data_IF_977977601343
#
_entry.id   IF_977977601343
#
_cell.length_a   1.000
_cell.length_b   1.000
_cell.length_c   1.000
_cell.angle_alpha   90.00
_cell.angle_beta   90.00
_cell.angle_gamma   90.00
#
_symmetry.space_group_name_H-M   'P 1'
#
loop_
_entity.id
_entity.type
_entity.pdbx_description
1 polymer ?
#
# COMPACT_ATOMS: atom_id res chain seq x y z
N UNK A 1 -10.82 -1.61 -7.73
CA UNK A 1 -10.31 -3.56 -7.65
C UNK A 1 -11.96 -3.42 -8.23
N UNK A 2 -12.26 -3.65 -9.30
CA UNK A 2 -13.96 -3.81 -9.63
C UNK A 2 -14.01 -5.44 -9.37
N UNK A 3 -13.56 -6.17 -9.02
CA UNK A 3 -14.02 -7.64 -8.71
C UNK A 3 -14.35 -7.93 -7.06
N UNK A 4 -13.14 -6.99 -6.68
CA UNK A 4 -12.89 -7.05 -5.09
C UNK A 4 -14.50 -6.23 -4.17
N UNK A 5 -14.39 -5.34 -4.84
CA UNK A 5 -15.63 -4.35 -4.83
C UNK A 5 -16.90 -5.22 -5.14
N UNK A 6 -17.10 -5.66 -5.69
CA UNK A 6 -18.17 -6.52 -6.27
C UNK A 6 -18.91 -7.51 -5.19
N UNK A 7 -17.71 -8.00 -4.44
CA UNK A 7 -17.50 -8.94 -3.11
C UNK A 7 -17.84 -8.42 -2.38
N UNK A 8 -17.39 -7.14 -1.79
CA UNK A 8 -18.14 -6.39 -0.85
C UNK A 8 -19.48 -6.12 -0.80
N UNK A 9 -20.06 -5.03 -2.19
CA UNK A 9 -21.29 -4.95 -2.06
C UNK A 9 -22.21 -6.00 -2.06
N UNK A 10 -21.57 -7.13 -2.58
CA UNK A 10 -22.74 -8.41 -2.06
C UNK A 10 -22.59 -9.26 -0.59
N UNK A 11 -21.51 -9.04 -0.07
CA UNK A 11 -21.82 -9.53 1.36
C UNK A 11 -20.95 -8.18 2.34
N UNK A 12 -21.34 -6.98 2.57
CA UNK A 12 -21.23 -6.09 3.38
C UNK A 12 -21.05 -6.27 4.86
N UNK A 13 -21.99 -7.59 5.15
CA UNK A 13 -21.71 -7.51 7.01
C UNK A 13 -20.95 -9.07 7.07
N UNK A 14 -20.56 -9.79 6.27
CA UNK A 14 -19.67 -10.86 6.47
C UNK A 14 -18.72 -11.36 6.02
N UNK A 15 -18.03 -9.97 4.78
CA UNK A 15 -16.75 -10.02 4.12
C UNK A 15 -16.13 -8.66 4.98
N UNK A 16 -14.67 -8.94 5.33
CA UNK A 16 -14.12 -7.94 5.32
C UNK A 16 -13.11 -7.73 3.98
N UNK A 17 -11.87 -7.05 3.77
CA UNK A 17 -11.19 -6.89 2.90
C UNK A 17 -9.77 -6.36 3.80
N UNK A 18 -8.55 -7.14 3.79
CA UNK A 18 -7.56 -6.64 4.47
C UNK A 18 -6.64 -7.17 3.19
N UNK A 19 -5.63 -5.77 2.88
CA UNK A 19 -4.72 -5.93 2.25
C UNK A 19 -3.30 -6.22 3.14
N UNK A 20 -2.49 -6.93 2.09
CA UNK A 20 -1.26 -8.12 2.55
C UNK A 20 -0.11 -7.15 1.94
N UNK A 21 0.85 -6.43 2.06
CA UNK A 21 1.97 -5.67 1.30
C UNK A 21 3.50 -6.97 0.81
N UNK A 22 3.09 -7.42 -0.10
CA UNK A 22 4.31 -8.76 -0.55
C UNK A 22 5.31 -7.87 -1.57
N UNK A 23 6.16 -6.98 -0.83
CA UNK A 23 6.93 -6.41 -2.04
C UNK A 23 8.38 -7.29 -2.46
N UNK A 24 8.15 -7.74 -3.51
CA UNK A 24 9.47 -8.64 -3.89
C UNK A 24 10.92 -7.86 -4.18
N UNK A 25 11.80 -8.60 -3.80
CA UNK A 25 13.11 -7.77 -3.85
C UNK A 25 13.46 -7.31 -5.31
N UNK A 26 13.31 -8.18 -6.62
CA UNK A 26 13.44 -7.70 -7.73
C UNK A 26 12.96 -6.86 -8.56
N UNK A 27 11.75 -6.03 -7.92
CA UNK A 27 10.93 -4.96 -7.91
C UNK A 27 11.38 -3.76 -7.45
N UNK A 28 12.27 -2.81 -7.83
CA UNK A 28 12.87 -2.26 -7.25
C UNK A 28 12.29 -0.81 -6.43
N UNK A 29 11.01 -0.71 -6.62
CA UNK A 29 10.11 0.62 -6.32
C UNK A 29 9.38 -0.23 -5.80
N UNK A 30 8.61 -1.71 -4.98
CA UNK A 30 7.81 -2.42 -4.31
C UNK A 30 8.18 -2.13 -3.27
N UNK A 31 8.95 -2.22 -2.93
CA UNK A 31 8.95 -1.81 -0.90
C UNK A 31 8.98 -0.10 -0.98
N UNK A 32 9.35 0.88 -1.72
CA UNK A 32 9.27 1.84 -1.53
C UNK A 32 7.70 2.47 -1.64
N UNK A 33 6.94 1.56 -2.74
CA UNK A 33 5.57 1.65 -2.48
C UNK A 33 4.56 1.58 -1.54
N UNK A 34 4.98 0.05 -0.79
CA UNK A 34 4.29 -0.85 0.08
C UNK A 34 4.59 0.42 1.29
N UNK A 35 5.61 1.05 1.33
CA UNK A 35 5.94 2.22 2.52
C UNK A 35 4.78 3.37 2.84
N UNK A 36 4.70 3.88 1.40
CA UNK A 36 3.91 5.35 1.11
C UNK A 36 2.24 4.56 1.01
N UNK A 37 2.00 4.26 0.40
CA UNK A 37 0.49 3.26 1.42
C UNK A 37 0.24 3.04 2.31
N UNK A 38 1.14 2.46 2.89
CA UNK A 38 1.07 2.66 4.73
C UNK A 38 1.17 4.25 5.33
N UNK A 39 2.02 4.88 4.69
CA UNK A 39 2.38 6.38 5.01
C UNK A 39 0.69 6.96 4.74
N UNK A 40 -0.41 7.13 3.76
CA UNK A 40 -1.29 7.70 2.67
C UNK A 40 -2.10 6.69 3.94
N UNK A 41 -2.15 5.49 4.73
CA UNK A 41 -3.05 4.74 5.32
C UNK A 41 -3.14 5.62 6.70
N UNK A 42 -2.16 6.40 7.34
CA UNK A 42 -2.24 6.95 8.59
C UNK A 42 -2.59 7.89 8.14
N UNK A 43 -3.03 8.59 7.28
CA UNK A 43 -3.87 9.99 7.15
C UNK A 43 -5.19 9.41 6.40
N UNK A 44 -6.07 8.29 6.29
CA UNK A 44 -6.92 7.69 5.88
C UNK A 44 -7.27 7.27 4.89
N UNK A 45 -6.07 7.42 3.87
CA UNK A 45 -6.03 7.43 2.16
C UNK A 45 -5.37 6.21 1.50
N UNK A 46 -5.56 5.37 2.57
CA UNK A 46 -4.69 3.99 1.86
C UNK A 46 -5.05 3.27 0.87
N UNK A 47 -6.46 3.50 0.44
CA UNK A 47 -6.80 2.65 -0.73
C UNK A 47 -7.25 3.49 -1.89
N UNK A 48 -6.88 4.71 -1.71
CA UNK A 48 -6.94 6.03 -3.14
C UNK A 48 -5.77 5.81 -3.56
N UNK A 49 -4.83 5.82 -2.55
CA UNK A 49 -3.05 5.18 -2.87
C UNK A 49 -2.56 4.53 -3.23
N UNK A 50 -3.31 3.36 -2.66
CA UNK A 50 -2.89 2.18 -3.35
C UNK A 50 -3.78 2.18 -4.70
N UNK A 51 -4.79 2.38 -5.15
CA UNK A 51 -5.39 2.37 -6.55
C UNK A 51 -4.52 3.72 -7.39
N UNK A 52 -4.44 4.39 -7.18
CA UNK A 52 -3.34 5.56 -7.52
C UNK A 52 -1.55 4.74 -8.46
N UNK A 53 -1.18 3.87 -7.16
CA UNK A 53 0.24 3.60 -7.57
C UNK A 53 -0.27 2.13 -8.52
N UNK A 54 -1.32 1.74 -7.99
CA UNK A 54 -1.57 0.19 -9.30
C UNK A 54 -1.79 0.87 -10.51
N UNK A 55 -2.39 1.74 -11.04
CA UNK A 55 -2.72 2.26 -12.35
C UNK A 55 -1.44 2.93 -12.83
N UNK A 56 -0.31 3.14 -12.34
CA UNK A 56 0.97 3.89 -13.03
C UNK A 56 1.78 2.57 -12.94
N UNK A 57 1.61 1.74 -12.06
CA UNK A 57 2.97 0.45 -11.93
C UNK A 57 3.45 -0.03 -13.49
N UNK A 58 4.57 -0.42 -13.76
CA UNK A 58 5.30 -0.91 -13.15
C UNK A 58 6.23 0.93 -13.31
N UNK A 59 5.87 2.22 -13.87
CA UNK A 59 6.37 3.20 -13.78
C UNK A 59 6.41 3.77 -12.52
N UNK A 60 7.27 3.03 -12.14
CA UNK A 60 7.15 4.00 -10.07
C UNK A 60 8.65 4.58 -10.22
N UNK A 61 8.46 5.83 -9.58
CA UNK A 61 9.76 6.55 -8.85
C UNK A 61 9.55 7.41 -7.89
N UNK A 62 10.83 7.85 -7.21
CA UNK A 62 10.61 8.79 -6.09
C UNK A 62 9.32 9.67 -6.05
N UNK A 63 10.03 10.25 -7.57
CA UNK A 63 8.70 11.81 -7.43
C UNK A 63 7.42 11.43 -7.36
N UNK A 64 6.77 10.40 -8.40
CA UNK A 64 5.75 9.93 -8.93
C UNK A 64 5.51 9.96 -7.38
N UNK A 65 5.53 8.97 -6.80
CA UNK A 65 5.15 8.54 -5.19
C UNK A 65 4.64 9.62 -4.11
N UNK A 66 5.52 10.96 -4.07
CA UNK A 66 5.30 12.20 -3.68
C UNK A 66 3.89 13.10 -4.50
N UNK A 67 4.33 13.18 -5.90
CA UNK A 67 3.08 13.64 -6.62
C UNK A 67 2.04 12.86 -6.50
N UNK A 68 1.75 11.66 -5.99
CA UNK A 68 0.48 10.65 -6.20
C UNK A 68 0.06 11.47 -4.48
N UNK A 69 0.85 11.60 -3.65
CA UNK A 69 0.83 12.16 -1.84
C UNK A 69 0.22 13.65 -1.96
N UNK A 70 0.79 14.40 -3.26
CA UNK A 70 0.16 15.66 -3.16
C UNK A 70 -1.10 15.85 -3.88
N UNK A 71 -1.49 14.87 -4.83
CA UNK A 71 -2.79 14.81 -5.87
C UNK A 71 -3.91 14.64 -5.03
N UNK A 72 -3.40 13.39 -3.73
CA UNK A 72 -4.69 12.71 -2.82
C UNK A 72 -4.51 13.75 -1.94
N UNK A 73 -3.82 14.83 -1.90
CA UNK A 73 -4.20 15.95 -0.85
C UNK A 73 -3.67 15.98 0.94
N UNK A 74 -2.31 14.41 0.51
CA UNK A 74 -2.37 14.77 2.17
C UNK A 74 -0.88 15.53 2.63
N UNK A 75 -1.13 15.36 3.78
CA UNK A 75 0.06 15.87 4.92
C UNK A 75 1.74 15.38 4.20
N UNK A 76 2.05 16.41 3.13
CA UNK A 76 3.42 15.87 2.53
C UNK A 76 4.54 15.90 3.67
N UNK A 77 4.36 16.66 4.55
CA UNK A 77 5.02 16.41 5.94
C UNK A 77 5.11 15.88 6.55
N UNK A 78 3.92 15.01 6.97
CA UNK A 78 3.78 14.18 7.68
C UNK A 78 4.19 12.75 7.21
N UNK A 79 3.33 12.67 5.57
CA UNK A 79 4.02 11.47 4.55
C UNK A 79 5.40 11.12 4.73
N UNK A 80 6.53 12.34 4.51
CA UNK A 80 7.56 12.10 4.42
C UNK A 80 8.28 11.91 5.51
N UNK A 81 7.59 12.26 6.95
CA UNK A 81 8.50 11.61 8.14
C UNK A 81 7.83 10.26 8.31
N UNK A 82 6.77 9.93 8.17
CA UNK A 82 5.90 8.40 7.91
C UNK A 82 6.66 7.87 7.16
N UNK A 83 7.18 7.93 5.48
CA UNK A 83 8.11 7.21 4.87
C UNK A 83 9.62 6.62 5.45
N UNK A 84 9.35 7.05 6.67
CA UNK A 84 11.13 6.78 7.43
C UNK A 84 10.97 6.35 8.89
N UNK A 85 9.45 6.49 8.85
CA UNK A 85 9.11 5.76 10.43
C UNK A 85 9.50 4.60 10.90
N UNK A 86 10.19 3.93 11.84
CA UNK A 86 10.25 2.68 12.40
C UNK A 86 8.59 1.80 12.28
N UNK A 87 7.62 2.83 12.63
CA UNK A 87 6.47 1.69 13.06
C UNK A 87 6.03 1.72 11.53
N UNK A 88 6.10 2.11 10.24
CA UNK A 88 5.34 1.90 9.00
C UNK A 88 6.60 1.01 8.45
N UNK A 89 8.11 0.73 8.94
CA UNK A 89 8.41 -0.24 8.43
C UNK A 89 8.46 -1.65 9.12
N UNK A 90 7.76 -1.83 10.83
CA UNK A 90 7.40 -2.75 11.72
C UNK A 90 6.22 -3.40 10.56
N UNK A 91 5.56 -2.69 10.43
CA UNK A 91 3.75 -2.79 9.64
C UNK A 91 4.27 -3.79 8.39
N UNK A 92 5.23 -3.18 7.18
CA UNK A 92 5.72 -3.80 6.47
C UNK A 92 6.69 -5.18 6.56
N UNK A 93 7.37 -5.32 7.39
CA UNK A 93 7.56 -6.67 8.36
C UNK A 93 6.27 -7.13 8.53
N UNK A 94 5.48 -7.02 9.33
CA UNK A 94 4.57 -7.74 10.06
C UNK A 94 3.83 -8.64 8.38
N UNK A 95 3.50 -8.01 7.37
CA UNK A 95 2.95 -8.30 6.62
C UNK A 95 3.54 -9.08 5.73
N UNK A 96 4.85 -8.98 5.64
CA UNK A 96 6.12 -10.12 4.93
C UNK A 96 5.70 -11.16 5.91
N UNK A 97 5.73 -11.25 7.31
CA UNK A 97 5.93 -12.86 8.07
C UNK A 97 4.49 -13.11 7.60
N UNK A 98 3.65 -12.09 7.53
CA UNK A 98 2.18 -12.77 7.39
C UNK A 98 1.86 -13.60 6.02
N UNK A 99 2.75 -13.21 5.33
CA UNK A 99 2.90 -13.91 3.77
C UNK A 99 3.56 -15.32 3.94
N UNK A 100 5.02 -15.17 4.60
CA UNK A 100 5.73 -16.42 4.98
C UNK A 100 5.05 -17.33 5.56
N UNK A 101 4.21 -17.33 6.75
CA UNK A 101 3.28 -17.91 7.76
C UNK A 101 2.09 -18.85 6.45
N UNK A 102 1.71 -18.31 5.96
CA UNK A 102 0.82 -18.72 5.06
C UNK A 102 1.02 -19.44 3.80
N UNK A 103 2.26 -18.97 3.56
CA UNK A 103 3.32 -19.91 2.44
C UNK A 103 3.00 -19.63 0.92
N UNK A 104 2.31 -18.05 0.88
CA UNK A 104 2.57 -17.21 -0.15
C UNK A 104 3.58 -17.26 -1.24
N UNK A 105 4.08 -17.49 -2.27
CA UNK A 105 5.25 -17.93 -3.25
C UNK A 105 5.36 -16.66 -3.81
N UNK A 106 3.96 -15.78 -4.12
CA UNK A 106 3.85 -14.60 -5.40
C UNK A 106 2.51 -13.87 -5.26
N UNK A 107 2.98 -13.21 -6.13
CA UNK A 107 1.27 -11.80 -5.97
C UNK A 107 1.76 -11.19 -8.03
#
# INVERSE_FOLDING_TARGET
MPLLEQVLENNPDTVKIVFKNMPLQFHKFAAPAALAAFAAGEQGKFWEFHDELFAISPKLDPKTIIDLATKLELDITKFKADLKSPVIRQKLAKDLRDAQEAGVTGT
#
